data_IF_857802776337
#
_entry.id   IF_857802776337
#
_cell.length_a   1.000
_cell.length_b   1.000
_cell.length_c   1.000
_cell.angle_alpha   90.00
_cell.angle_beta   90.00
_cell.angle_gamma   90.00
#
_symmetry.space_group_name_H-M   'P 1'
#
loop_
_entity.id
_entity.type
_entity.pdbx_description
1 polymer ?
#
# COMPACT_ATOMS: atom_id res chain seq x y z
N UNK A 1 -17.09 -7.65 -25.97
CA UNK A 1 -15.95 -7.39 -25.17
C UNK A 1 -16.18 -6.86 -23.89
N UNK A 2 -15.24 -8.06 -23.27
CA UNK A 2 -15.67 -7.48 -21.41
C UNK A 2 -14.41 -6.21 -21.38
N UNK A 3 -15.48 -5.07 -20.95
CA UNK A 3 -14.74 -3.23 -20.39
C UNK A 3 -13.56 -4.06 -19.47
N UNK A 4 -13.84 -4.90 -18.40
CA UNK A 4 -13.03 -4.90 -17.28
C UNK A 4 -11.44 -5.34 -17.73
N UNK A 5 -11.20 -5.70 -18.72
CA UNK A 5 -10.08 -7.04 -19.68
C UNK A 5 -9.69 -5.53 -20.26
N UNK A 6 -9.68 -4.22 -20.34
CA UNK A 6 -9.57 -3.68 -21.69
C UNK A 6 -8.27 -2.99 -20.99
N UNK A 7 -8.50 -2.38 -19.54
CA UNK A 7 -7.69 -1.22 -19.51
C UNK A 7 -6.57 -2.24 -18.77
N UNK A 8 -6.30 -3.49 -18.72
CA UNK A 8 -5.03 -3.84 -18.12
C UNK A 8 -4.07 -3.68 -19.35
N UNK A 9 -4.47 -3.84 -20.78
CA UNK A 9 -3.69 -3.83 -21.72
C UNK A 9 -3.25 -2.44 -22.13
N UNK A 10 -3.67 -1.37 -21.28
CA UNK A 10 -3.13 -0.08 -21.72
C UNK A 10 -2.53 -0.05 -20.34
N UNK A 11 -2.38 -0.51 -19.39
CA UNK A 11 -1.69 0.07 -18.11
C UNK A 11 -0.09 -0.91 -17.90
N UNK A 12 -0.20 -2.17 -18.24
CA UNK A 12 0.82 -3.21 -17.87
C UNK A 12 1.62 -3.03 -19.11
N UNK A 13 3.03 -3.05 -19.27
CA UNK A 13 4.32 -3.37 -20.43
C UNK A 13 5.09 -4.04 -19.68
N UNK A 14 5.73 -4.87 -20.52
CA UNK A 14 7.07 -5.34 -20.57
C UNK A 14 7.86 -4.73 -19.43
N UNK A 15 8.86 -5.22 -18.89
CA UNK A 15 10.33 -4.51 -17.76
C UNK A 15 10.54 -5.80 -17.05
N UNK A 16 12.02 -5.01 -16.92
CA UNK A 16 12.84 -6.02 -15.99
C UNK A 16 13.68 -4.92 -15.17
N UNK A 17 14.32 -5.78 -13.93
CA UNK A 17 14.94 -5.00 -13.18
C UNK A 17 15.50 -6.59 -12.07
N UNK A 18 16.74 -6.02 -11.73
CA UNK A 18 17.35 -6.83 -10.45
C UNK A 18 17.95 -5.89 -9.58
N UNK A 19 18.36 -6.75 -8.63
CA UNK A 19 18.68 -5.93 -7.35
C UNK A 19 19.06 -6.58 -6.79
N UNK A 20 20.06 -6.16 -6.09
CA UNK A 20 21.09 -7.26 -5.34
C UNK A 20 20.83 -6.71 -4.00
N UNK A 21 20.82 -7.91 -3.01
CA UNK A 21 20.59 -7.60 -1.37
C UNK A 21 21.85 -8.37 -0.49
N UNK A 22 22.76 -7.80 0.18
CA UNK A 22 23.90 -8.63 1.04
C UNK A 22 23.22 -8.39 2.48
N UNK A 23 23.54 -9.14 3.51
CA UNK A 23 23.77 -9.01 4.76
C UNK A 23 25.19 -8.61 5.52
N UNK A 24 25.97 -8.30 4.30
CA UNK A 24 27.56 -8.48 5.09
C UNK A 24 27.78 -6.72 4.73
N UNK A 25 28.17 -6.51 6.56
CA UNK A 25 28.82 -5.54 6.91
C UNK A 25 30.24 -4.69 6.17
N UNK A 26 30.67 -5.69 5.26
CA UNK A 26 31.89 -5.08 4.49
C UNK A 26 31.24 -4.40 2.95
N UNK A 27 29.75 -4.79 2.96
CA UNK A 27 29.13 -4.09 1.63
C UNK A 27 28.77 -2.80 2.16
N UNK A 28 27.92 -2.67 3.35
CA UNK A 28 27.06 -1.57 3.48
C UNK A 28 27.61 0.11 2.96
N UNK A 29 29.10 -0.26 3.11
CA UNK A 29 29.79 1.43 2.28
C UNK A 29 29.59 1.56 0.41
N UNK A 30 29.56 0.23 0.18
CA UNK A 30 29.06 0.21 -1.48
C UNK A 30 27.25 0.24 -1.71
N UNK A 31 26.45 -0.21 -0.92
CA UNK A 31 25.14 -0.09 -0.99
C UNK A 31 24.60 1.11 -1.39
N UNK A 32 23.66 1.18 -2.44
CA UNK A 32 22.90 2.27 -2.80
C UNK A 32 21.70 2.46 -2.03
N UNK A 33 21.16 1.77 -1.05
CA UNK A 33 19.97 1.91 -0.23
C UNK A 33 20.40 0.62 1.15
N UNK A 34 20.34 0.99 2.27
CA UNK A 34 19.96 0.03 3.06
C UNK A 34 18.57 0.11 3.51
N UNK A 35 17.69 -1.78 3.84
CA UNK A 35 16.68 -1.53 3.97
C UNK A 35 16.29 -1.57 5.40
N UNK A 36 15.84 -1.21 5.91
CA UNK A 36 15.15 -0.84 7.40
C UNK A 36 14.60 -1.87 7.89
N UNK A 37 13.05 -1.54 7.27
CA UNK A 37 11.74 -2.25 7.62
C UNK A 37 10.99 -3.04 6.48
N UNK A 38 10.63 -3.69 6.44
CA UNK A 38 9.35 -3.99 5.16
C UNK A 38 8.12 -4.45 6.26
N UNK A 39 7.17 -3.90 5.67
CA UNK A 39 5.73 -4.48 5.86
C UNK A 39 4.85 -5.15 5.02
N UNK A 40 4.16 -6.19 4.87
CA UNK A 40 3.35 -6.86 4.19
C UNK A 40 2.08 -7.07 4.97
N UNK A 41 1.44 -6.24 3.91
CA UNK A 41 -0.41 -6.70 4.35
C UNK A 41 -1.07 -7.31 2.97
N UNK A 42 -2.28 -8.29 3.66
CA UNK A 42 -2.87 -9.22 2.79
C UNK A 42 -3.91 -9.21 3.22
N UNK A 43 -5.39 -8.92 2.14
CA UNK A 43 -6.19 -8.88 2.16
C UNK A 43 -7.55 -9.73 1.56
N UNK A 44 -6.83 -10.52 0.99
CA UNK A 44 -7.40 -11.68 0.07
C UNK A 44 -8.47 -12.62 0.45
N UNK A 45 -8.49 -12.33 1.77
CA UNK A 45 -9.16 -13.21 2.66
C UNK A 45 -10.92 -12.68 2.82
N UNK A 46 -11.10 -11.49 1.81
CA UNK A 46 -12.01 -10.97 1.79
C UNK A 46 -12.48 -11.28 0.30
N UNK A 47 -13.55 -11.04 0.26
CA UNK A 47 -14.46 -11.76 -1.34
C UNK A 47 -13.88 -10.90 -2.50
N UNK A 48 -14.49 -9.17 -2.15
CA UNK A 48 -14.40 -8.21 -2.69
C UNK A 48 -12.58 -8.36 -3.00
N UNK A 49 -11.48 -8.01 -2.43
CA UNK A 49 -10.37 -8.52 -2.66
C UNK A 49 -9.59 -9.36 -3.26
N UNK A 50 -10.36 -10.33 -3.61
CA UNK A 50 -9.47 -11.67 -3.65
C UNK A 50 -9.90 -11.18 -5.58
N UNK A 51 -11.27 -11.13 -5.42
CA UNK A 51 -11.98 -10.90 -6.96
C UNK A 51 -11.68 -9.73 -7.62
N UNK A 52 -10.68 -8.93 -7.12
CA UNK A 52 -10.35 -7.17 -7.63
C UNK A 52 -9.72 -7.46 -8.57
N UNK A 53 -8.62 -8.32 -8.66
CA UNK A 53 -7.93 -8.36 -10.22
C UNK A 53 -7.89 -10.11 -10.11
N UNK A 54 -8.00 -10.68 -11.56
CA UNK A 54 -8.31 -12.07 -11.95
C UNK A 54 -7.83 -12.34 -13.16
N UNK A 55 -6.76 -13.09 -13.30
CA UNK A 55 -6.43 -13.67 -14.63
C UNK A 55 -8.02 -14.31 -15.22
N UNK A 56 -8.32 -14.30 -16.15
CA UNK A 56 -9.14 -15.01 -16.71
C UNK A 56 -9.12 -15.53 -18.16
N UNK A 57 -10.17 -16.29 -18.93
CA UNK A 57 -10.29 -16.45 -19.96
C UNK A 57 -11.67 -15.51 -20.54
N UNK A 58 -11.90 -14.77 -21.57
CA UNK A 58 -12.64 -14.09 -22.13
C UNK A 58 -13.92 -15.38 -22.75
N UNK A 59 -15.15 -14.76 -23.31
CA UNK A 59 -15.70 -15.54 -23.96
C UNK A 59 -15.51 -16.28 -25.43
N UNK A 60 -14.08 -15.52 -25.81
CA UNK A 60 -13.36 -16.10 -26.91
C UNK A 60 -12.45 -17.21 -26.64
N UNK A 61 -12.19 -17.20 -25.62
CA UNK A 61 -10.48 -18.07 -24.82
C UNK A 61 -9.61 -17.49 -25.23
N UNK A 62 -9.76 -16.00 -24.82
CA UNK A 62 -8.61 -15.13 -24.54
C UNK A 62 -7.95 -14.47 -23.85
N UNK A 63 -7.04 -15.44 -22.69
CA UNK A 63 -6.31 -14.81 -21.83
C UNK A 63 -6.33 -13.41 -21.36
N UNK A 64 -6.84 -13.12 -20.04
CA UNK A 64 -6.93 -11.22 -20.02
C UNK A 64 -6.78 -11.64 -18.18
N UNK A 65 -6.41 -9.93 -17.71
CA UNK A 65 -6.79 -9.34 -16.72
C UNK A 65 -7.77 -8.86 -16.21
N UNK A 66 -8.66 -9.46 -15.44
CA UNK A 66 -10.20 -8.56 -15.43
C UNK A 66 -9.25 -7.96 -14.25
N UNK A 67 -9.86 -6.29 -14.10
CA UNK A 67 -9.95 -5.23 -13.14
C UNK A 67 -10.93 -4.67 -12.89
N UNK A 68 -12.01 -4.87 -11.27
CA UNK A 68 -12.85 -4.70 -11.00
C UNK A 68 -12.96 -3.10 -10.71
N UNK A 69 -14.23 -2.62 -10.18
CA UNK A 69 -14.43 -1.17 -10.03
C UNK A 69 -13.78 -1.16 -8.48
N UNK A 70 -14.04 -1.73 -7.84
CA UNK A 70 -13.84 -2.20 -6.43
C UNK A 70 -12.29 -2.30 -6.03
N UNK A 71 -11.55 -2.08 -7.13
CA UNK A 71 -9.24 -2.22 -7.33
C UNK A 71 -9.34 -0.81 -6.56
N UNK A 72 -9.81 0.30 -6.63
CA UNK A 72 -9.29 1.55 -5.84
C UNK A 72 -9.96 1.23 -4.19
N UNK A 73 -10.81 1.13 -4.27
CA UNK A 73 -11.28 1.25 -2.73
C UNK A 73 -10.60 0.20 -1.91
N UNK A 74 -11.00 -0.97 -2.44
CA UNK A 74 -9.69 -2.42 -1.87
C UNK A 74 -8.27 -2.39 -1.75
N UNK A 75 -7.68 -1.26 -2.78
CA UNK A 75 -6.23 -0.97 -3.09
C UNK A 75 -6.22 0.64 -1.72
N UNK A 76 -7.35 1.27 -1.56
CA UNK A 76 -7.21 2.59 -0.74
C UNK A 76 -7.16 1.44 0.55
N UNK A 77 -7.86 0.91 1.60
CA UNK A 77 -8.40 -0.03 2.45
C UNK A 77 -6.74 -0.38 2.55
N UNK A 78 -6.48 -1.32 1.71
CA UNK A 78 -5.03 -1.96 2.04
C UNK A 78 -4.01 -1.34 2.44
N UNK A 79 -3.58 -0.02 1.36
CA UNK A 79 -2.72 0.73 2.02
C UNK A 79 -2.99 1.45 3.44
N UNK A 80 -3.93 1.66 3.88
CA UNK A 80 -4.60 2.38 4.88
C UNK A 80 -4.16 1.50 6.01
N UNK A 81 -4.32 0.20 6.06
CA UNK A 81 -3.77 -0.84 6.83
C UNK A 81 -2.71 -0.90 6.94
N UNK A 82 -1.33 -1.01 5.58
CA UNK A 82 0.01 -0.96 5.95
C UNK A 82 0.57 0.35 6.48
N UNK A 83 0.02 1.49 6.19
CA UNK A 83 0.71 2.58 6.74
C UNK A 83 0.37 3.00 8.13
N UNK A 84 -0.78 2.04 8.76
CA UNK A 84 -1.19 1.78 10.25
C UNK A 84 -0.05 1.40 10.79
N UNK A 85 0.05 -0.01 9.84
CA UNK A 85 1.03 -1.15 10.61
C UNK A 85 2.66 -0.44 10.72
N UNK A 86 2.85 -0.09 9.71
CA UNK A 86 4.48 0.99 9.14
C UNK A 86 4.68 2.18 10.58
N UNK A 87 3.82 2.11 11.25
CA UNK A 87 3.43 4.27 11.45
C UNK A 87 4.43 3.96 12.13
N UNK A 88 4.20 3.05 13.74
CA UNK A 88 5.01 2.65 14.63
C UNK A 88 6.90 1.87 14.72
N UNK A 89 6.73 1.77 13.60
CA UNK A 89 8.28 1.44 13.67
C UNK A 89 9.05 2.64 12.24
N UNK A 90 8.49 3.41 11.93
CA UNK A 90 9.09 4.40 11.32
C UNK A 90 9.24 6.05 12.03
N UNK A 91 7.48 6.22 12.58
CA UNK A 91 7.27 7.55 13.00
C UNK A 91 7.90 7.80 14.34
N UNK A 92 8.68 9.21 14.57
CA UNK A 92 9.14 9.68 15.93
C UNK A 92 7.97 9.13 17.43
N UNK A 93 8.73 9.02 18.21
CA UNK A 93 7.67 8.59 19.85
C UNK A 93 6.53 9.75 20.26
N UNK A 94 7.05 10.59 19.97
CA UNK A 94 5.63 11.83 19.90
C UNK A 94 4.65 11.98 19.01
N UNK A 95 4.74 11.45 17.98
CA UNK A 95 3.71 11.08 16.73
C UNK A 95 2.79 10.09 17.02
N UNK A 96 3.58 9.30 17.83
CA UNK A 96 2.82 7.73 18.21
C UNK A 96 2.37 8.13 19.45
N UNK A 97 2.60 9.21 20.27
CA UNK A 97 2.05 9.37 21.45
C UNK A 97 0.94 9.92 21.33
N UNK A 98 0.92 11.22 20.73
CA UNK A 98 -0.12 11.99 20.31
C UNK A 98 -1.26 11.17 19.51
N UNK A 99 -0.72 9.97 18.55
CA UNK A 99 -2.24 9.01 18.04
C UNK A 99 -2.69 8.18 19.04
N UNK A 100 -1.81 7.48 20.62
CA UNK A 100 -2.24 6.50 21.20
C UNK A 100 -3.09 7.35 21.96
N UNK A 101 -3.03 8.84 22.37
CA UNK A 101 -3.95 9.48 23.50
C UNK A 101 -5.07 9.88 22.09
N UNK A 102 -5.19 10.18 21.15
CA UNK A 102 -6.41 10.38 20.71
C UNK A 102 -7.23 9.42 19.95
N UNK A 103 -6.93 8.10 20.03
CA UNK A 103 -7.00 6.88 19.97
C UNK A 103 -8.07 6.39 21.32
N UNK A 104 -7.00 6.32 22.23
CA UNK A 104 -8.04 5.88 23.56
C UNK A 104 -9.14 7.06 24.07
N UNK A 105 -8.60 8.68 23.79
CA UNK A 105 -9.58 9.63 24.28
C UNK A 105 -10.74 9.22 23.31
N UNK A 106 -10.81 8.82 22.08
CA UNK A 106 -12.06 8.52 21.68
C UNK A 106 -12.38 7.12 21.42
N UNK A 107 -11.68 5.90 22.01
CA UNK A 107 -12.77 4.45 22.02
C UNK A 107 -12.60 4.55 22.98
N UNK A 108 -11.63 4.58 24.21
CA UNK A 108 -12.68 4.60 25.80
C UNK A 108 -13.38 5.52 26.54
N UNK A 109 -13.21 6.50 26.11
CA UNK A 109 -13.89 7.94 26.59
C UNK A 109 -14.70 8.44 25.56
N UNK A 110 -15.26 7.84 24.68
CA UNK A 110 -16.02 8.32 23.80
C UNK A 110 -16.29 9.50 23.39
N UNK A 111 -14.81 10.40 23.35
CA UNK A 111 -14.48 12.39 22.98
C UNK A 111 -14.87 12.10 21.70
N UNK A 112 -15.46 13.38 21.52
CA UNK A 112 -16.04 13.55 19.95
C UNK A 112 -14.96 14.22 19.31
N UNK A 113 -13.64 13.99 19.54
CA UNK A 113 -12.34 14.41 19.09
C UNK A 113 -12.02 14.21 17.68
N UNK A 114 -11.52 15.05 16.88
CA UNK A 114 -11.11 14.66 15.45
C UNK A 114 -9.95 13.91 15.20
N UNK A 115 -9.89 12.66 14.53
CA UNK A 115 -8.56 11.41 14.55
C UNK A 115 -7.51 12.41 14.32
N UNK A 116 -6.12 12.17 14.81
CA UNK A 116 -5.31 12.62 14.62
C UNK A 116 -4.29 11.14 13.57
N UNK A 117 -3.94 12.39 12.61
CA UNK A 117 -3.21 11.71 11.55
C UNK A 117 -1.38 12.67 11.55
N UNK A 118 -0.76 11.68 11.69
CA UNK A 118 0.51 11.51 12.16
C UNK A 118 1.12 11.88 10.64
N UNK A 119 2.20 12.81 11.21
CA UNK A 119 3.34 13.09 10.30
C UNK A 119 4.00 12.64 9.63
N UNK A 120 3.82 11.96 8.64
CA UNK A 120 4.76 10.94 8.08
C UNK A 120 5.62 11.88 7.23
N UNK A 121 5.86 12.81 7.09
CA UNK A 121 7.17 14.04 6.29
C UNK A 121 8.14 13.50 7.45
N UNK A 122 7.79 13.52 8.66
CA UNK A 122 8.99 13.76 10.09
C UNK A 122 9.60 11.86 9.48
N UNK A 123 9.50 10.79 9.07
CA UNK A 123 10.16 10.09 8.69
C UNK A 123 10.52 9.26 7.33
N UNK A 124 9.86 9.92 6.43
CA UNK A 124 9.99 9.93 5.07
C UNK A 124 10.30 11.13 3.96
N UNK A 125 11.88 11.55 3.55
CA UNK A 125 12.21 12.60 2.67
C UNK A 125 11.01 12.67 1.53
N UNK A 126 11.35 11.31 0.68
CA UNK A 126 10.90 10.71 -0.96
C UNK A 126 9.77 9.82 -0.77
N UNK A 127 8.69 9.70 -0.98
CA UNK A 127 8.38 8.21 -1.58
C UNK A 127 8.00 7.93 -3.34
N UNK A 128 8.02 6.73 -2.95
CA UNK A 128 7.90 6.04 -4.46
C UNK A 128 6.91 5.28 -4.42
N UNK A 129 5.68 5.35 -5.28
CA UNK A 129 4.24 4.74 -5.03
C UNK A 129 4.35 4.63 -7.21
N UNK A 130 4.11 3.18 -7.16
CA UNK A 130 3.74 2.80 -8.60
C UNK A 130 2.89 4.40 -9.69
N UNK A 131 2.90 4.07 -10.90
CA UNK A 131 1.98 5.17 -11.26
C UNK A 131 0.54 5.32 -11.25
N UNK A 132 0.40 3.92 -11.11
CA UNK A 132 -1.25 3.76 -10.48
C UNK A 132 -1.96 4.14 -9.13
N UNK A 133 -0.73 3.98 -8.49
CA UNK A 133 -1.28 4.34 -7.00
C UNK A 133 -1.51 5.75 -6.79
N UNK A 134 -1.48 7.05 -7.38
CA UNK A 134 -1.48 8.17 -7.22
C UNK A 134 -3.40 8.13 -7.21
N UNK A 135 -4.30 7.48 -7.58
CA UNK A 135 -5.75 7.42 -7.48
C UNK A 135 -5.93 6.87 -6.08
N UNK A 136 -4.99 6.21 -5.90
CA UNK A 136 -5.73 5.32 -4.33
C UNK A 136 -5.15 5.86 -3.52
N UNK A 137 -4.47 7.09 -3.45
CA UNK A 137 -3.61 7.86 -2.16
C UNK A 137 -4.95 8.83 -2.37
N UNK A 138 -5.37 9.41 -3.42
CA UNK A 138 -6.74 10.27 -3.50
C UNK A 138 -7.67 10.00 -2.64
N UNK A 139 -8.05 8.34 -2.76
CA UNK A 139 -9.21 7.65 -2.25
C UNK A 139 -8.73 7.79 -0.77
N UNK A 140 -7.87 8.14 0.19
CA UNK A 140 -6.91 8.33 1.71
C UNK A 140 -7.70 9.40 2.29
#
# INVERSE_FOLDING_TARGET
NDRSMLLSNCLFRMGGAAILLSNRSSDRRRSKYQLIHTVRTHKGAEDKSYGCVYQREDENRKIGVSLSKDLMAVAGEALKANITTLGPLVLPMSEQLLFFITLVARKAFKMKIKPYIPDFKLAFEHFCIHAGGRAVLDEL
#
